data_IF_622412307018
#
_entry.id   IF_622412307018
#
_cell.length_a   1.000
_cell.length_b   1.000
_cell.length_c   1.000
_cell.angle_alpha   90.00
_cell.angle_beta   90.00
_cell.angle_gamma   90.00
#
_symmetry.space_group_name_H-M   'P 1'
#
loop_
_entity.id
_entity.type
_entity.pdbx_description
1 polymer ?
#
# COMPACT_ATOMS: atom_id res chain seq x y z
N UNK A 1 24.71 -13.27 27.02
CA UNK A 1 24.32 -14.20 25.51
C UNK A 1 24.10 -15.02 26.02
N UNK A 2 24.44 -16.41 27.73
CA UNK A 2 23.82 -17.24 27.45
C UNK A 2 22.08 -17.46 27.71
N UNK A 3 21.45 -16.71 28.53
CA UNK A 3 20.18 -16.49 28.73
C UNK A 3 19.59 -16.30 27.29
N UNK A 4 19.71 -15.73 26.23
CA UNK A 4 19.67 -15.38 24.97
C UNK A 4 19.72 -16.62 24.05
N UNK A 5 21.19 -17.31 23.89
CA UNK A 5 20.61 -18.41 23.26
C UNK A 5 19.69 -19.55 24.23
N UNK A 6 19.18 -19.80 25.48
CA UNK A 6 18.42 -20.51 25.71
C UNK A 6 17.31 -20.33 25.23
N UNK A 7 16.59 -19.07 25.16
CA UNK A 7 15.88 -17.99 24.57
C UNK A 7 15.46 -18.56 23.54
N UNK A 8 16.44 -18.44 22.58
CA UNK A 8 16.01 -18.69 21.18
C UNK A 8 15.96 -20.26 20.78
N UNK A 9 16.85 -20.78 21.62
CA UNK A 9 16.91 -22.39 21.20
C UNK A 9 15.02 -22.96 21.59
N UNK A 10 14.59 -22.36 22.76
CA UNK A 10 13.04 -22.38 23.03
C UNK A 10 12.30 -21.87 21.74
N UNK A 11 12.99 -20.95 21.27
CA UNK A 11 11.69 -20.35 20.21
C UNK A 11 11.89 -20.98 18.73
N UNK A 12 12.62 -21.85 18.42
CA UNK A 12 13.09 -22.83 17.47
C UNK A 12 13.57 -21.65 16.26
N UNK A 13 14.27 -20.77 16.44
CA UNK A 13 14.89 -19.56 15.69
C UNK A 13 16.03 -20.01 15.13
N UNK A 14 16.44 -20.12 13.93
CA UNK A 14 18.15 -20.24 13.72
C UNK A 14 18.91 -19.23 14.43
N UNK A 15 19.36 -19.39 14.59
CA UNK A 15 20.77 -18.85 14.76
C UNK A 15 21.24 -17.72 13.93
N UNK A 16 21.51 -18.15 12.73
CA UNK A 16 21.45 -17.03 11.95
C UNK A 16 20.91 -16.18 11.21
N UNK A 17 19.15 -16.17 11.90
CA UNK A 17 18.52 -14.87 11.42
C UNK A 17 19.00 -13.88 12.51
N UNK A 18 19.24 -14.57 13.70
CA UNK A 18 19.72 -13.55 15.06
C UNK A 18 20.33 -12.84 14.53
N UNK A 19 22.18 -13.62 14.06
CA UNK A 19 23.14 -13.10 13.43
C UNK A 19 22.69 -11.69 12.40
N UNK A 20 22.05 -11.88 12.09
CA UNK A 20 21.64 -10.66 10.51
C UNK A 20 20.86 -9.77 10.99
N UNK A 21 19.65 -9.89 12.60
CA UNK A 21 19.16 -9.15 12.83
C UNK A 21 19.84 -8.58 14.33
N UNK A 22 20.85 -8.50 14.73
CA UNK A 22 21.48 -7.96 16.20
C UNK A 22 21.72 -6.61 16.49
N UNK A 23 22.54 -6.61 15.06
CA UNK A 23 22.50 -4.97 15.11
C UNK A 23 21.62 -4.24 14.91
N UNK A 24 20.33 -4.53 14.43
CA UNK A 24 19.12 -3.66 14.36
C UNK A 24 18.67 -3.73 15.61
N UNK A 25 17.99 -5.00 16.21
CA UNK A 25 18.03 -5.47 17.72
C UNK A 25 18.66 -4.36 18.76
N UNK A 26 19.77 -4.21 18.57
CA UNK A 26 20.69 -3.54 19.72
C UNK A 26 20.64 -2.06 19.22
N UNK A 27 20.34 -1.58 18.10
CA UNK A 27 20.31 -0.17 17.68
C UNK A 27 18.53 0.36 18.09
N UNK A 28 17.56 -0.54 18.21
CA UNK A 28 16.06 -0.28 18.29
C UNK A 28 16.26 -0.39 19.80
N UNK A 29 16.07 -1.49 20.55
CA UNK A 29 16.57 -1.89 22.23
C UNK A 29 17.28 -1.34 23.23
N UNK A 30 18.67 -1.13 22.81
CA UNK A 30 19.88 -0.70 23.70
C UNK A 30 19.86 -1.91 24.39
N UNK A 31 20.24 -1.29 25.73
CA UNK A 31 20.79 -2.05 26.56
C UNK A 31 19.65 -3.52 27.08
N UNK A 32 18.30 -2.93 27.04
CA UNK A 32 17.42 -3.79 27.32
C UNK A 32 17.12 -5.05 26.78
N UNK A 33 17.75 -5.15 25.39
CA UNK A 33 18.27 -6.50 24.64
C UNK A 33 19.24 -7.71 25.84
N UNK A 34 19.92 -7.24 26.32
CA UNK A 34 19.99 -8.36 27.08
C UNK A 34 19.75 -8.09 28.54
N UNK A 35 18.39 -7.77 28.99
CA UNK A 35 18.00 -7.82 29.68
C UNK A 35 16.37 -8.89 29.67
N UNK A 36 16.35 -9.21 28.58
CA UNK A 36 14.92 -9.92 28.12
C UNK A 36 15.24 -11.81 28.31
N UNK A 37 15.98 -12.06 28.87
CA UNK A 37 16.16 -13.03 30.06
C UNK A 37 15.12 -13.54 30.60
N UNK A 38 14.44 -12.35 31.01
CA UNK A 38 12.67 -12.41 31.79
C UNK A 38 11.57 -13.03 31.06
N UNK A 39 11.87 -12.88 29.51
CA UNK A 39 10.83 -12.96 29.06
C UNK A 39 9.96 -14.05 28.97
N UNK A 40 10.59 -15.12 29.19
CA UNK A 40 10.24 -16.87 29.23
C UNK A 40 8.96 -17.39 30.14
N UNK A 41 8.32 -15.88 31.20
CA UNK A 41 6.95 -16.40 32.10
C UNK A 41 5.68 -16.13 31.08
N UNK A 42 5.97 -15.13 30.28
CA UNK A 42 4.73 -15.04 29.22
C UNK A 42 4.71 -15.08 27.74
N UNK A 43 3.93 -15.70 27.37
CA UNK A 43 3.45 -16.50 26.14
C UNK A 43 3.31 -15.87 24.99
N UNK A 44 2.51 -14.85 25.36
CA UNK A 44 2.15 -13.10 24.70
C UNK A 44 4.03 -12.52 24.36
N UNK A 45 4.19 -12.35 25.09
CA UNK A 45 5.46 -11.81 25.28
C UNK A 45 6.60 -12.21 24.20
N UNK A 46 6.61 -13.36 24.38
CA UNK A 46 7.26 -14.81 23.61
C UNK A 46 7.09 -14.43 22.03
N UNK A 47 5.63 -14.61 21.85
CA UNK A 47 4.96 -14.43 20.36
C UNK A 47 5.93 -12.95 19.52
N UNK A 48 5.19 -12.14 20.45
CA UNK A 48 5.34 -10.83 19.95
C UNK A 48 7.34 -10.41 19.21
N UNK A 49 7.94 -10.95 20.71
CA UNK A 49 9.63 -10.96 20.44
C UNK A 49 9.58 -11.56 18.83
N UNK A 50 9.26 -12.80 18.57
CA UNK A 50 9.62 -13.68 17.60
C UNK A 50 9.07 -12.79 16.11
N UNK A 51 8.02 -12.64 16.54
CA UNK A 51 7.11 -11.52 14.85
C UNK A 51 8.27 -10.29 14.81
N UNK A 52 8.47 -9.65 16.03
CA UNK A 52 9.77 -8.69 15.79
C UNK A 52 10.75 -8.82 15.25
N UNK A 53 11.52 -10.41 15.71
CA UNK A 53 12.60 -10.92 14.82
C UNK A 53 12.81 -11.04 13.82
N UNK A 54 11.44 -11.50 12.91
CA UNK A 54 11.60 -11.72 11.56
C UNK A 54 11.35 -10.54 11.14
N UNK A 55 10.57 -9.49 11.27
CA UNK A 55 10.03 -8.46 10.67
C UNK A 55 11.51 -7.42 10.52
N UNK A 56 12.03 -7.44 11.11
CA UNK A 56 13.49 -6.82 11.43
C UNK A 56 14.67 -7.19 10.88
N UNK A 57 14.88 -8.99 11.06
CA UNK A 57 15.81 -9.50 10.35
C UNK A 57 15.58 -9.17 8.59
N UNK A 58 14.17 -9.24 8.19
CA UNK A 58 13.89 -9.49 6.61
C UNK A 58 14.39 -7.81 6.52
N UNK A 59 13.45 -6.66 7.38
CA UNK A 59 14.45 -4.97 7.12
C UNK A 59 15.54 -4.79 6.72
N UNK A 60 16.36 -5.43 7.56
CA UNK A 60 18.09 -5.47 7.94
C UNK A 60 18.36 -6.26 6.79
N UNK A 61 17.68 -7.22 5.97
CA UNK A 61 17.90 -7.76 4.38
C UNK A 61 17.62 -6.58 3.38
N UNK A 62 16.47 -6.18 3.65
CA UNK A 62 16.46 -5.58 2.30
C UNK A 62 17.16 -4.06 2.40
N UNK A 63 17.34 -3.52 3.40
CA UNK A 63 18.61 -2.60 3.63
C UNK A 63 19.98 -3.28 3.08
N UNK A 64 20.61 -4.01 3.38
CA UNK A 64 21.88 -4.69 2.89
C UNK A 64 21.54 -4.62 1.65
N UNK A 65 20.90 -5.41 1.08
CA UNK A 65 20.69 -5.21 -0.75
C UNK A 65 20.30 -4.20 -1.34
N UNK A 66 20.03 -3.14 -1.00
CA UNK A 66 19.97 -1.74 -1.10
C UNK A 66 20.97 -0.88 -1.14
N UNK A 67 22.16 -1.33 -0.21
CA UNK A 67 22.98 -0.90 0.28
C UNK A 67 22.63 0.38 1.13
N UNK A 68 21.70 0.32 1.81
CA UNK A 68 21.24 2.01 2.80
C UNK A 68 21.45 2.10 4.07
N UNK A 69 22.29 2.47 4.56
CA UNK A 69 22.43 2.67 6.07
C UNK A 69 21.31 2.90 6.70
N UNK A 70 21.19 2.34 7.66
CA UNK A 70 20.13 2.94 8.56
C UNK A 70 20.45 4.06 9.47
N UNK A 71 19.03 4.85 9.08
CA UNK A 71 18.95 6.92 10.23
C UNK A 71 18.20 6.36 11.28
N UNK A 72 18.60 7.47 12.32
CA UNK A 72 17.93 7.32 13.09
C UNK A 72 16.38 7.97 12.90
N UNK A 73 15.68 7.47 13.72
CA UNK A 73 14.22 7.90 13.33
C UNK A 73 13.37 8.27 14.99
N UNK A 74 12.51 9.30 14.98
CA UNK A 74 11.64 10.04 15.62
C UNK A 74 10.96 8.83 16.49
N UNK A 75 10.78 8.63 17.77
CA UNK A 75 10.34 7.87 18.73
C UNK A 75 8.38 8.19 18.60
N UNK A 76 8.30 9.26 17.82
CA UNK A 76 6.78 9.36 17.21
C UNK A 76 7.07 8.42 16.52
N UNK A 77 7.55 7.50 15.55
CA UNK A 77 7.16 6.35 14.43
C UNK A 77 7.67 5.49 15.18
N UNK A 78 9.02 5.19 15.60
CA UNK A 78 10.02 4.24 16.17
C UNK A 78 9.22 3.30 17.24
N UNK A 79 8.26 4.16 18.13
CA UNK A 79 7.78 3.30 19.17
C UNK A 79 6.09 2.61 18.65
N UNK A 80 5.76 3.37 18.07
CA UNK A 80 4.25 2.25 17.13
C UNK A 80 4.98 1.46 16.37
N UNK A 81 5.84 1.56 15.25
CA UNK A 81 6.45 0.74 14.32
C UNK A 81 6.82 -0.28 15.44
N UNK A 82 7.37 -0.68 16.27
CA UNK A 82 8.45 -1.83 17.13
C UNK A 82 6.60 -2.71 17.77
N UNK A 83 5.78 -1.61 18.30
CA UNK A 83 4.89 -1.98 18.90
C UNK A 83 3.76 -2.66 18.53
N UNK A 84 3.44 -1.90 16.98
CA UNK A 84 2.08 -2.91 16.14
C UNK A 84 2.74 -3.55 15.31
N UNK A 85 3.83 -3.28 15.04
CA UNK A 85 4.78 -4.58 14.02
C UNK A 85 4.83 -6.05 15.26
N UNK A 86 4.76 -5.77 16.31
CA UNK A 86 4.88 -7.13 17.40
C UNK A 86 3.80 -7.79 17.26
N UNK A 87 2.50 -7.33 16.72
CA UNK A 87 1.34 -7.82 17.02
C UNK A 87 0.61 -8.95 15.80
N UNK A 88 1.87 -8.78 14.94
CA UNK A 88 1.33 -9.02 13.25
C UNK A 88 1.88 -11.02 12.88
N UNK A 89 1.01 -11.40 13.11
CA UNK A 89 1.08 -13.59 12.86
C UNK A 89 1.05 -13.36 11.39
N UNK A 90 0.17 -12.77 10.64
CA UNK A 90 0.33 -13.17 9.15
C UNK A 90 1.49 -13.19 8.41
N UNK A 91 1.88 -13.96 7.73
CA UNK A 91 3.47 -13.77 6.64
C UNK A 91 3.31 -12.13 6.22
N UNK A 92 2.04 -12.82 5.20
CA UNK A 92 1.64 -11.48 4.14
C UNK A 92 1.89 -9.96 4.53
N UNK A 93 1.28 -9.73 6.17
CA UNK A 93 1.37 -8.96 6.54
C UNK A 93 3.13 -8.51 7.43
N UNK A 94 3.63 -9.44 7.81
CA UNK A 94 4.91 -9.32 8.08
C UNK A 94 6.02 -8.92 7.48
N UNK A 95 5.85 -9.36 5.94
CA UNK A 95 6.48 -9.25 5.03
C UNK A 95 5.77 -7.18 4.76
N UNK A 96 5.18 -6.85 4.37
CA UNK A 96 4.70 -5.33 4.31
C UNK A 96 5.47 -4.91 5.63
N UNK A 97 5.23 -4.99 6.61
CA UNK A 97 5.62 -4.56 8.12
C UNK A 97 7.25 -4.17 7.89
N UNK A 98 8.15 -5.33 7.44
CA UNK A 98 9.48 -5.66 7.12
C UNK A 98 10.07 -4.34 5.92
N UNK A 99 9.22 -3.83 4.98
CA UNK A 99 9.66 -3.16 3.85
C UNK A 99 9.10 -1.72 4.67
N UNK A 100 8.33 -1.23 5.10
CA UNK A 100 7.82 -0.17 6.07
C UNK A 100 9.53 0.46 7.10
N UNK A 101 9.73 -0.88 8.24
CA UNK A 101 10.83 -0.67 8.68
C UNK A 101 12.22 -0.24 7.93
N UNK A 102 12.10 -1.13 7.08
CA UNK A 102 13.06 -0.71 5.86
C UNK A 102 13.28 0.89 5.17
N UNK A 103 12.06 1.47 5.00
CA UNK A 103 11.52 2.68 4.57
C UNK A 103 11.74 3.72 5.10
N UNK A 104 11.25 3.73 6.52
CA UNK A 104 11.39 4.27 7.72
C UNK A 104 12.74 4.46 8.11
N UNK A 105 13.48 3.30 7.80
CA UNK A 105 14.91 3.62 8.67
C UNK A 105 15.84 4.37 7.45
N UNK A 106 15.52 3.88 6.08
CA UNK A 106 16.07 4.64 5.04
C UNK A 106 16.24 6.22 5.23
N UNK A 107 15.09 6.82 5.73
CA UNK A 107 14.67 8.30 6.28
C UNK A 107 14.26 8.78 4.90
N UNK A 108 14.17 8.52 4.00
CA UNK A 108 13.14 9.06 2.79
C UNK A 108 12.16 9.53 3.03
N UNK A 109 11.33 9.42 3.89
CA UNK A 109 9.69 9.66 3.88
C UNK A 109 9.30 10.56 5.20
N UNK A 110 8.32 11.41 5.02
CA UNK A 110 7.37 12.48 5.69
C UNK A 110 7.13 11.38 7.42
N UNK A 111 7.12 12.52 8.51
CA UNK A 111 6.57 11.78 9.90
C UNK A 111 5.28 11.57 9.49
N UNK A 112 4.66 12.02 9.38
CA UNK A 112 3.16 12.10 9.14
C UNK A 112 2.85 10.83 8.86
N UNK A 113 3.18 11.03 7.00
CA UNK A 113 3.04 9.69 6.22
C UNK A 113 3.79 8.24 6.79
N UNK A 114 4.72 8.34 7.45
CA UNK A 114 5.11 7.19 7.98
C UNK A 114 4.12 6.74 9.08
N UNK A 115 3.91 7.55 10.55
CA UNK A 115 2.49 7.35 10.87
C UNK A 115 1.53 6.86 10.40
N UNK A 116 0.84 7.42 9.13
CA UNK A 116 -0.14 6.69 8.51
C UNK A 116 -0.12 5.53 7.86
N UNK A 117 0.82 5.12 7.53
CA UNK A 117 1.51 4.04 7.17
C UNK A 117 1.30 2.72 7.92
N UNK A 118 1.56 3.35 9.46
CA UNK A 118 2.12 2.31 10.81
C UNK A 118 0.65 1.75 10.72
N UNK A 119 -0.38 3.11 11.21
CA UNK A 119 -2.14 2.62 11.89
C UNK A 119 -2.77 2.51 10.36
N UNK A 120 -2.34 2.18 8.81
CA UNK A 120 -2.94 1.73 7.76
C UNK A 120 -2.38 0.31 8.46
N UNK A 121 -1.55 0.04 8.03
CA UNK A 121 -1.20 -1.27 8.15
C UNK A 121 -1.43 -2.18 8.82
N UNK A 122 -1.67 -1.86 10.47
CA UNK A 122 -2.35 -2.37 11.73
C UNK A 122 -3.43 -2.62 11.77
N UNK A 123 -4.38 -1.97 10.93
CA UNK A 123 -5.69 -2.02 10.44
C UNK A 123 -6.14 -3.26 9.45
N UNK A 124 -4.94 -3.50 8.48
CA UNK A 124 -5.47 -4.27 6.97
C UNK A 124 -5.36 -5.31 7.44
N UNK A 125 -5.83 -6.53 6.39
CA UNK A 125 -6.20 -7.93 6.66
C UNK A 125 -5.26 -8.49 5.46
N UNK A 126 -4.94 -9.45 5.67
CA UNK A 126 -3.90 -10.03 4.64
C UNK A 126 -4.65 -10.30 3.08
N UNK A 127 -6.25 -10.47 3.15
CA UNK A 127 -6.91 -10.24 2.07
C UNK A 127 -7.19 -9.29 1.36
N UNK A 128 -7.34 -8.25 1.89
CA UNK A 128 -7.36 -6.78 1.65
C UNK A 128 -6.07 -6.20 1.55
N UNK A 129 -5.06 -6.40 1.71
CA UNK A 129 -3.54 -6.46 1.36
C UNK A 129 -3.12 -6.90 -0.40
N UNK A 130 -3.57 -8.63 -0.29
CA UNK A 130 -3.46 -9.12 -1.41
C UNK A 130 -4.48 -8.26 -2.65
N UNK A 131 -5.78 -7.80 -2.16
CA UNK A 131 -6.98 -7.25 -3.15
C UNK A 131 -6.02 -5.89 -3.29
N UNK A 132 -5.68 -4.94 -2.95
CA UNK A 132 -4.93 -3.57 -2.84
C UNK A 132 -3.75 -4.22 -4.41
N UNK A 133 -2.37 -5.14 -3.74
CA UNK A 133 -1.42 -5.11 -4.46
C UNK A 133 -2.66 -5.88 -6.02
N UNK A 134 -3.27 -6.09 -6.07
CA UNK A 134 -4.15 -6.72 -7.05
C UNK A 134 -4.96 -5.86 -8.14
N UNK A 135 -5.36 -4.86 -7.49
CA UNK A 135 -5.56 -3.46 -8.01
C UNK A 135 -4.35 -2.71 -8.54
N UNK A 136 -3.37 -2.35 -7.76
CA UNK A 136 -2.54 -1.37 -8.24
C UNK A 136 -1.69 -2.44 -9.24
N UNK A 137 -1.76 -3.63 -9.85
CA UNK A 137 -0.97 -4.18 -10.59
C UNK A 137 -1.78 -4.17 -11.84
N UNK A 138 -3.48 -4.07 -11.41
CA UNK A 138 -4.17 -3.70 -12.76
C UNK A 138 -3.97 -2.19 -13.05
N UNK A 139 -4.00 -1.28 -12.31
CA UNK A 139 -3.62 0.06 -12.44
C UNK A 139 -2.39 0.36 -13.55
N UNK A 140 -1.23 -0.28 -12.77
CA UNK A 140 0.08 -0.18 -13.53
C UNK A 140 0.36 -0.67 -14.94
N UNK A 141 -1.00 -1.65 -15.30
CA UNK A 141 -1.08 -2.34 -16.39
C UNK A 141 -1.78 -1.11 -17.47
N UNK A 142 -2.96 -0.64 -16.87
CA UNK A 142 -3.64 0.01 -17.52
C UNK A 142 -2.79 1.64 -17.75
N UNK A 143 -1.94 1.76 -17.35
CA UNK A 143 -0.89 2.78 -17.21
C UNK A 143 -0.29 3.01 -18.69
N UNK A 144 -0.02 1.54 -18.81
CA UNK A 144 1.05 1.40 -19.93
C UNK A 144 0.48 1.02 -20.96
N UNK A 145 -0.82 0.72 -21.09
CA UNK A 145 -1.85 0.50 -22.06
C UNK A 145 -2.14 1.90 -22.94
N UNK A 146 -2.13 2.80 -21.82
CA UNK A 146 -2.75 4.31 -22.22
C UNK A 146 -1.51 5.22 -22.96
N UNK A 147 0.00 4.57 -22.33
CA UNK A 147 1.27 5.36 -22.50
C UNK A 147 1.27 4.42 -24.33
N UNK A 148 1.51 3.50 -24.30
CA UNK A 148 1.76 2.99 -25.92
C UNK A 148 0.16 3.41 -26.50
N UNK A 149 -0.98 3.54 -26.23
CA UNK A 149 -2.18 3.83 -27.21
C UNK A 149 -1.94 5.42 -27.59
N UNK A 150 -1.30 6.40 -26.61
CA UNK A 150 -0.71 7.51 -27.23
C UNK A 150 0.77 7.53 -27.73
N UNK A 151 1.37 6.83 -27.42
CA UNK A 151 2.34 6.98 -28.03
C UNK A 151 2.45 6.28 -29.67
N UNK A 152 1.53 5.31 -29.74
CA UNK A 152 0.84 4.86 -31.44
C UNK A 152 0.36 6.33 -31.89
N UNK A 153 -0.38 6.92 -31.32
CA UNK A 153 -1.08 8.09 -32.51
C UNK A 153 -0.01 9.47 -32.09
N UNK A 154 0.82 9.47 -31.48
CA UNK A 154 2.08 10.56 -31.64
C UNK A 154 2.92 10.23 -32.78
N UNK A 155 3.66 9.00 -32.63
CA UNK A 155 4.14 8.89 -34.13
C UNK A 155 3.07 8.82 -35.69
N UNK A 156 2.26 8.20 -35.31
CA UNK A 156 0.71 8.56 -36.43
C UNK A 156 1.07 10.21 -36.95
N UNK A 157 0.68 10.73 -35.73
CA UNK A 157 0.77 12.17 -35.74
C UNK A 157 2.08 13.31 -36.72
N UNK A 158 3.14 12.66 -36.05
CA UNK A 158 4.48 12.80 -36.08
C UNK A 158 4.96 12.38 -37.76
N UNK A 159 4.27 11.30 -38.37
CA UNK A 159 4.10 11.11 -39.40
C UNK A 159 3.94 11.64 -40.97
N UNK A 160 2.30 12.39 -40.28
CA UNK A 160 1.68 13.24 -41.29
C UNK A 160 1.46 14.71 -41.47
N UNK A 161 1.88 15.10 -39.90
CA UNK A 161 2.10 16.79 -39.68
C UNK A 161 3.68 16.69 -38.86
N UNK A 162 4.70 16.87 -39.29
CA UNK A 162 5.79 17.12 -38.32
C UNK A 162 5.96 17.53 -37.57
N UNK A 163 5.48 18.96 -38.15
CA UNK A 163 5.49 20.69 -37.02
C UNK A 163 4.30 20.81 -36.65
N UNK A 164 3.80 19.82 -35.66
CA UNK A 164 2.40 20.20 -35.69
C UNK A 164 2.30 20.43 -34.14
N UNK A 165 2.11 22.23 -33.82
CA UNK A 165 2.20 22.62 -32.54
C UNK A 165 1.54 21.65 -31.30
N UNK A 166 0.65 20.71 -31.59
CA UNK A 166 -0.02 20.04 -30.69
C UNK A 166 0.91 18.67 -30.41
N UNK A 167 1.09 17.84 -31.31
CA UNK A 167 2.34 16.93 -30.64
C UNK A 167 3.21 16.85 -29.80
N UNK A 168 2.32 16.52 -28.38
CA UNK A 168 2.95 16.42 -27.43
C UNK A 168 3.88 14.67 -27.15
N UNK A 169 4.48 14.90 -26.82
CA UNK A 169 5.22 13.40 -26.61
C UNK A 169 4.10 12.37 -25.34
N UNK A 170 4.01 11.39 -25.02
CA UNK A 170 2.89 11.24 -24.13
C UNK A 170 3.62 11.14 -23.07
N UNK A 171 2.89 11.38 -21.87
CA UNK A 171 3.47 11.07 -20.14
C UNK A 171 4.10 9.61 -20.32
N UNK A 172 4.89 9.80 -19.50
CA UNK A 172 5.51 7.85 -18.88
C UNK A 172 4.28 7.30 -17.96
N UNK A 173 3.98 6.02 -18.19
CA UNK A 173 3.01 5.72 -17.65
C UNK A 173 2.58 5.89 -15.66
N UNK A 174 3.88 6.14 -15.40
CA UNK A 174 3.48 6.71 -13.71
C UNK A 174 3.14 8.18 -13.27
N UNK A 175 3.35 8.76 -14.58
CA UNK A 175 2.62 10.60 -14.95
C UNK A 175 1.40 10.80 -15.00
N UNK A 176 0.60 9.68 -14.87
CA UNK A 176 -0.65 9.63 -15.65
C UNK A 176 -1.30 9.39 -13.89
N UNK A 177 -2.71 10.65 -13.92
CA UNK A 177 -3.13 10.46 -12.84
C UNK A 177 -3.97 9.40 -12.31
N UNK A 178 -3.81 8.87 -11.09
CA UNK A 178 -4.02 7.60 -10.54
C UNK A 178 -5.63 7.97 -10.41
N UNK A 179 -6.14 8.77 -10.40
CA UNK A 179 -7.99 9.17 -10.51
C UNK A 179 -8.52 8.85 -11.68
N UNK A 180 -7.30 8.84 -13.03
CA UNK A 180 -8.24 8.46 -14.21
C UNK A 180 -8.20 6.99 -14.83
N UNK A 181 -8.20 6.09 -13.92
CA UNK A 181 -8.42 4.75 -13.86
C UNK A 181 -9.65 4.32 -12.56
N UNK A 182 -10.43 4.32 -13.32
CA UNK A 182 -11.74 3.99 -12.04
C UNK A 182 -11.52 2.66 -12.30
N UNK A 183 -11.83 1.59 -10.94
CA UNK A 183 -12.50 0.01 -10.65
C UNK A 183 -14.17 0.15 -11.05
N UNK A 184 -14.49 -0.33 -11.53
CA UNK A 184 -16.14 -1.01 -11.23
C UNK A 184 -16.33 -2.41 -10.47
N UNK A 185 -17.28 -2.33 -9.42
CA UNK A 185 -16.98 -3.27 -8.71
C UNK A 185 -17.42 -4.51 -9.08
N UNK A 186 -18.44 -4.70 -9.90
CA UNK A 186 -19.06 -5.69 -10.74
C UNK A 186 -18.06 -6.41 -11.79
N UNK A 187 -17.55 -5.35 -12.64
CA UNK A 187 -16.39 -6.26 -13.50
C UNK A 187 -15.06 -6.25 -13.00
N UNK A 188 -14.90 -5.69 -11.79
CA UNK A 188 -13.85 -6.50 -11.10
C UNK A 188 -14.16 -8.08 -10.31
N UNK A 189 -14.97 -8.14 -9.29
CA UNK A 189 -15.83 -9.10 -8.69
C UNK A 189 -15.64 -10.08 -9.67
N UNK A 190 -16.54 -10.52 -10.76
CA UNK A 190 -16.87 -11.35 -12.54
C UNK A 190 -15.13 -11.25 -12.96
N UNK A 191 -14.13 -10.69 -13.05
CA UNK A 191 -12.90 -11.26 -13.12
C UNK A 191 -12.17 -11.56 -12.11
N UNK A 192 -12.43 -11.41 -11.18
CA UNK A 192 -11.40 -12.16 -10.44
C UNK A 192 -12.32 -13.20 -9.61
N UNK A 193 -13.11 -14.15 -9.83
CA UNK A 193 -13.89 -14.70 -9.40
C UNK A 193 -14.62 -14.50 -7.69
N UNK A 194 -15.05 -13.13 -7.61
CA UNK A 194 -14.99 -12.67 -5.86
C UNK A 194 -16.58 -12.12 -6.36
N UNK A 195 -17.01 -12.69 -5.03
CA UNK A 195 -18.59 -12.08 -4.73
C UNK A 195 -18.60 -10.33 -4.91
N UNK A 196 -19.97 -10.37 -5.61
CA UNK A 196 -19.60 -8.61 -5.36
C UNK A 196 -20.16 -7.83 -3.95
N UNK A 197 -20.43 -8.70 -3.36
CA UNK A 197 -20.66 -8.27 -1.86
C UNK A 197 -19.33 -8.12 -1.04
N UNK A 198 -18.62 -9.22 -0.74
CA UNK A 198 -17.76 -9.49 -0.03
C UNK A 198 -16.56 -8.38 -0.83
N UNK A 199 -16.69 -8.28 -2.60
CA UNK A 199 -15.39 -7.29 -2.63
C UNK A 199 -15.71 -5.41 -2.26
N UNK A 200 -17.25 -5.46 -2.14
CA UNK A 200 -17.65 -4.40 -1.68
C UNK A 200 -17.36 -3.95 -0.73
N UNK A 201 -17.53 -5.45 0.60
CA UNK A 201 -16.93 -5.00 2.00
C UNK A 201 -15.70 -4.47 2.36
N UNK A 202 -14.75 -5.30 1.54
CA UNK A 202 -13.14 -5.24 1.51
C UNK A 202 -13.06 -3.66 1.09
N UNK A 203 -13.50 -3.51 -0.17
CA UNK A 203 -13.58 -1.92 -0.61
C UNK A 203 -13.56 -0.90 0.27
N UNK A 204 -15.06 -1.02 0.88
CA UNK A 204 -15.16 -0.37 2.06
C UNK A 204 -14.30 0.23 2.58
N UNK A 205 -13.94 -1.27 3.59
CA UNK A 205 -12.80 -0.91 4.36
C UNK A 205 -11.55 -0.22 4.18
N UNK A 206 -11.16 -0.50 2.99
CA UNK A 206 -9.96 0.20 1.84
C UNK A 206 -10.49 1.84 2.05
N UNK A 207 -11.45 2.33 1.63
CA UNK A 207 -11.44 3.48 1.89
C UNK A 207 -11.72 3.83 3.15
N UNK A 208 -12.24 3.15 4.00
CA UNK A 208 -12.11 3.73 5.68
C UNK A 208 -10.54 4.10 5.76
N UNK A 209 -9.65 3.27 5.48
CA UNK A 209 -8.55 3.23 5.29
C UNK A 209 -7.72 4.50 4.86
N UNK A 210 -8.30 5.10 3.81
CA UNK A 210 -8.39 6.51 2.85
C UNK A 210 -6.85 5.51 1.57
N UNK A 211 -6.97 4.69 1.91
CA UNK A 211 -6.48 4.10 0.39
C UNK A 211 -7.19 3.96 -0.48
N UNK A 212 -8.31 3.95 -1.12
CA UNK A 212 -8.77 4.35 -2.23
C UNK A 212 -10.50 5.38 -1.66
N UNK A 213 -10.93 5.75 -2.63
CA UNK A 213 -11.97 6.73 -2.47
C UNK A 213 -13.12 6.00 -3.60
N UNK A 214 -14.15 6.26 -2.99
CA UNK A 214 -15.56 6.27 -4.48
C UNK A 214 -15.62 7.33 -5.88
N UNK A 215 -15.59 6.80 -6.48
CA UNK A 215 -16.11 8.18 -7.64
C UNK A 215 -17.51 8.53 -7.62
N UNK A 216 -17.96 9.48 -7.87
CA UNK A 216 -19.19 9.96 -7.88
C UNK A 216 -19.60 10.36 -9.41
N UNK A 217 -19.99 9.37 -9.64
CA UNK A 217 -20.80 9.52 -11.05
C UNK A 217 -22.00 10.56 -11.15
N UNK A 218 -22.29 11.55 -11.69
CA UNK A 218 -23.43 12.48 -11.73
C UNK A 218 -23.86 12.50 -13.18
N UNK A 219 -25.00 11.80 -13.77
CA UNK A 219 -25.57 11.84 -14.78
C UNK A 219 -27.13 12.54 -14.82
N UNK A 220 -26.92 13.39 -15.81
CA UNK A 220 -27.79 15.06 -15.83
C UNK A 220 -28.66 14.07 -16.92
N UNK A 221 -29.67 14.30 -16.76
CA UNK A 221 -31.07 14.55 -17.90
C UNK A 221 -31.75 15.76 -18.14
N UNK A 222 -31.63 15.68 -19.22
CA UNK A 222 -32.69 17.50 -19.69
C UNK A 222 -33.49 17.04 -20.64
N UNK A 223 -34.60 16.87 -20.29
CA UNK A 223 -35.92 17.00 -21.21
C UNK A 223 -36.60 17.98 -21.42
N UNK A 224 -37.21 18.24 -22.68
CA UNK A 224 -38.05 19.61 -23.15
C UNK A 224 -39.12 19.05 -23.90
N UNK A 225 -40.13 19.41 -23.55
CA UNK A 225 -41.56 18.99 -24.17
C UNK A 225 -41.34 19.41 -25.42
N UNK A 226 -42.04 18.61 -26.01
CA UNK A 226 -42.16 18.44 -27.79
C UNK A 226 -43.19 19.03 -28.40
N UNK A 227 -44.15 19.12 -27.48
CA UNK A 227 -45.54 19.19 -27.61
C UNK A 227 -45.68 21.45 -27.20
N UNK A 228 -45.13 21.36 -26.42
CA UNK A 228 -44.37 22.90 -26.58
C UNK A 228 -43.14 23.42 -25.84
N UNK A 229 -43.10 24.44 -26.88
CA UNK A 229 -41.74 24.89 -27.48
C UNK A 229 -41.57 26.13 -26.63
N UNK A 230 -42.67 26.78 -25.50
CA UNK A 230 -42.24 27.15 -24.63
C UNK A 230 -41.90 26.60 -22.94
N UNK A 231 -42.47 25.62 -22.82
CA UNK A 231 -41.90 24.81 -21.82
C UNK A 231 -40.56 25.33 -21.16
N UNK A 232 -40.78 25.22 -19.74
CA UNK A 232 -39.54 24.95 -19.07
C UNK A 232 -38.81 23.45 -19.27
N UNK A 233 -37.54 23.82 -19.56
CA UNK A 233 -36.37 22.38 -19.60
C UNK A 233 -36.49 22.11 -18.23
N UNK A 234 -37.02 20.77 -17.89
CA UNK A 234 -36.85 19.63 -17.02
C UNK A 234 -35.80 19.02 -17.27
N UNK A 235 -34.47 19.05 -15.35
CA UNK A 235 -33.07 18.47 -15.46
C UNK A 235 -33.69 17.95 -14.17
N UNK A 236 -33.54 16.28 -14.87
CA UNK A 236 -33.08 15.02 -13.70
C UNK A 236 -31.76 15.17 -13.61
N UNK A 237 -31.36 14.74 -11.71
CA UNK A 237 -29.91 14.79 -11.73
C UNK A 237 -30.03 13.14 -11.25
N UNK A 238 -29.03 12.22 -11.47
CA UNK A 238 -28.84 10.88 -10.67
C UNK A 238 -27.63 10.79 -10.14
N UNK A 239 -27.57 10.83 -9.09
CA UNK A 239 -26.49 10.71 -8.24
C UNK A 239 -26.07 9.32 -7.94
N UNK A 240 -24.89 8.71 -8.71
CA UNK A 240 -24.94 7.42 -8.37
C UNK A 240 -23.48 7.07 -7.94
N UNK A 241 -23.22 6.82 -6.01
CA UNK A 241 -22.41 6.32 -5.52
C UNK A 241 -22.00 4.58 -5.24
N UNK A 242 -20.90 4.23 -5.57
CA UNK A 242 -20.57 3.20 -4.90
C UNK A 242 -20.25 2.17 -6.02
N UNK A 243 -20.17 2.38 -7.09
CA UNK A 243 -20.56 1.29 -8.63
C UNK A 243 -18.92 1.54 -8.84
N UNK A 244 -18.49 2.50 -8.74
CA UNK A 244 -16.82 2.66 -9.43
C UNK A 244 -15.99 3.40 -8.43
N UNK A 245 -14.66 2.90 -7.75
CA UNK A 245 -13.65 3.24 -7.37
C UNK A 245 -12.25 3.55 -7.61
N UNK A 246 -11.36 4.53 -7.26
CA UNK A 246 -10.14 4.63 -7.83
C UNK A 246 -8.92 4.96 -6.56
N UNK A 247 -7.81 5.04 -6.62
CA UNK A 247 -6.95 5.28 -5.84
C UNK A 247 -6.77 6.24 -5.40
N UNK A 248 -6.77 6.45 -3.85
CA UNK A 248 -6.19 8.04 -3.26
C UNK A 248 -4.30 8.05 -3.38
N UNK A 249 -4.32 9.63 -3.30
CA UNK A 249 -2.59 9.60 -3.31
C UNK A 249 -2.08 8.93 -2.20
N UNK A 250 -2.46 8.92 -1.21
CA UNK A 250 -2.24 8.33 0.04
C UNK A 250 -1.76 6.54 0.12
N UNK A 251 -3.51 5.40 -1.32
CA UNK A 251 -3.18 4.70 -1.52
C UNK A 251 -2.10 4.03 -2.51
N UNK A 252 -1.73 5.18 -3.57
CA UNK A 252 -0.67 5.08 -4.28
C UNK A 252 0.41 4.68 -4.27
N UNK A 253 0.84 6.03 -2.89
CA UNK A 253 1.81 5.91 -2.37
C UNK A 253 2.02 4.65 -1.41
N UNK A 254 1.68 4.35 -0.61
CA UNK A 254 1.21 3.32 0.81
C UNK A 254 1.30 1.91 0.04
N UNK A 255 0.67 1.86 -1.10
CA UNK A 255 0.86 0.42 -2.15
C UNK A 255 2.44 0.57 -2.72
N UNK A 256 3.38 1.54 -3.05
CA UNK A 256 4.11 1.23 -3.70
C UNK A 256 5.22 1.12 -2.72
N UNK A 257 5.42 2.00 -1.72
CA UNK A 257 6.01 1.60 -0.02
C UNK A 257 6.38 0.37 0.06
N UNK A 258 4.96 -0.71 0.34
CA UNK A 258 4.26 -1.69 0.26
C UNK A 258 5.38 -3.24 -0.24
N UNK A 259 5.20 -2.41 -1.41
CA UNK A 259 5.56 -3.49 -2.72
C UNK A 259 6.75 -3.28 -2.91
N UNK A 260 7.25 -1.97 -3.13
CA UNK A 260 8.67 -1.89 -4.21
C UNK A 260 9.46 -1.43 -2.75
N UNK A 261 11.26 -2.03 -2.44
CA UNK A 261 12.22 -0.97 -2.30
C UNK A 261 13.03 -0.93 -3.56
#
# INVERSE_FOLDING_TARGET
>A
MADIEKILDNLNIPKQIIDKSEQLLKALFGQSFDEMGGIIADQVKLRRFKNQIKIFSKAQEILKEHKIDPKKVSLKVLAPLIEMSSYEEEETLQEKWSKLVAHVLSGNSDIIFQQNCISILSKLSSDEAILLEGLFKKLQRRRIERHNTQLKRYHQNEAHYPNSKGNVYPKKPDEYSITSFEFNIASYAKENNISEKELYFKISNLITLGLLKWETDVQVEATKDNDDPDSDIDVEVYVYNDEAFVFTSIGDRFIRLTTNI
#
